data_IF_481393029779
#
_entry.id   IF_481393029779
#
_cell.length_a   1.000
_cell.length_b   1.000
_cell.length_c   1.000
_cell.angle_alpha   90.00
_cell.angle_beta   90.00
_cell.angle_gamma   90.00
#
_symmetry.space_group_name_H-M   'P 1'
#
loop_
_entity.id
_entity.type
_entity.pdbx_description
1 polymer ?
#
# COMPACT_ATOMS: atom_id res chain seq x y z
N UNK A 1 23.48 -18.53 -3.00
CA UNK A 1 24.18 -17.77 -2.28
C UNK A 1 24.64 -17.87 -0.91
N UNK A 2 25.37 -17.38 -0.27
CA UNK A 2 25.95 -17.63 0.77
C UNK A 2 25.14 -17.51 2.19
N UNK A 3 24.61 -18.54 3.01
CA UNK A 3 24.14 -18.34 4.30
C UNK A 3 23.96 -17.15 5.03
N UNK A 4 24.86 -16.25 4.65
CA UNK A 4 25.22 -15.55 5.27
C UNK A 4 24.67 -13.54 4.89
N UNK A 5 25.00 -14.18 3.67
CA UNK A 5 24.19 -12.95 2.82
C UNK A 5 23.00 -12.84 2.84
N UNK A 6 22.46 -13.70 2.77
CA UNK A 6 20.81 -13.21 2.76
C UNK A 6 20.17 -13.18 4.20
N UNK A 7 20.68 -13.91 5.51
CA UNK A 7 20.69 -13.24 6.39
C UNK A 7 20.93 -11.91 7.13
N UNK A 8 21.63 -10.99 6.38
CA UNK A 8 22.41 -10.02 6.37
C UNK A 8 21.32 -9.13 5.85
N UNK A 9 20.58 -9.62 4.64
CA UNK A 9 19.65 -8.92 3.95
C UNK A 9 18.07 -8.75 4.68
N UNK A 10 17.76 -9.93 5.50
CA UNK A 10 16.72 -9.64 6.07
C UNK A 10 17.00 -9.08 7.07
N UNK A 11 18.07 -8.80 7.81
CA UNK A 11 18.27 -7.83 9.14
C UNK A 11 17.83 -6.58 8.25
N UNK A 12 18.40 -6.01 7.40
CA UNK A 12 18.32 -4.89 6.64
C UNK A 12 16.59 -4.59 6.27
N UNK A 13 15.91 -5.53 5.59
CA UNK A 13 14.62 -5.34 5.39
C UNK A 13 14.02 -5.45 6.42
N UNK A 14 14.16 -6.43 7.38
CA UNK A 14 13.37 -5.97 9.04
C UNK A 14 13.21 -4.54 9.27
N UNK A 15 14.65 -4.15 9.86
CA UNK A 15 14.52 -2.07 10.26
C UNK A 15 14.06 -1.47 9.42
N UNK A 16 13.87 -1.89 7.98
CA UNK A 16 12.93 -0.81 6.80
C UNK A 16 11.33 -1.24 7.58
N UNK A 17 11.21 -2.05 7.61
CA UNK A 17 10.32 -2.75 7.79
C UNK A 17 9.33 -2.35 9.12
N UNK A 18 10.16 -2.43 10.15
CA UNK A 18 10.14 -1.77 11.41
C UNK A 18 9.91 -0.23 11.20
N UNK A 19 10.30 0.71 10.21
CA UNK A 19 10.37 2.00 9.64
C UNK A 19 9.09 2.06 9.33
N UNK A 20 8.52 1.71 8.75
CA UNK A 20 7.41 1.58 7.68
C UNK A 20 6.46 1.50 8.70
N UNK A 21 6.23 0.23 9.17
CA UNK A 21 5.20 0.05 10.03
C UNK A 21 4.67 1.06 11.45
N UNK A 22 5.93 2.01 12.04
CA UNK A 22 6.29 2.48 12.80
C UNK A 22 5.30 3.88 11.98
N UNK A 23 6.11 4.41 11.33
CA UNK A 23 5.20 5.70 10.23
C UNK A 23 3.97 5.47 9.88
N UNK A 24 3.54 4.29 9.08
CA UNK A 24 1.86 3.86 9.41
C UNK A 24 1.02 3.95 10.33
N UNK A 25 1.60 3.40 11.42
CA UNK A 25 1.05 3.81 12.55
C UNK A 25 0.73 5.18 13.12
N UNK A 26 1.90 5.62 13.13
CA UNK A 26 1.50 7.45 13.40
C UNK A 26 0.91 7.91 12.14
N UNK A 27 0.81 7.73 11.38
CA UNK A 27 -0.24 8.59 10.10
C UNK A 27 -1.20 7.85 10.71
N UNK A 28 -1.93 6.86 10.87
CA UNK A 28 -3.13 6.01 11.41
C UNK A 28 -3.67 6.73 12.62
N UNK A 29 -2.53 6.76 13.06
CA UNK A 29 -3.34 8.20 14.63
C UNK A 29 -3.46 8.83 14.64
N UNK A 30 -3.00 9.59 13.00
CA UNK A 30 -3.42 11.28 12.81
C UNK A 30 -4.92 10.93 12.45
N UNK A 31 -5.11 10.11 11.46
CA UNK A 31 -6.47 10.08 10.52
C UNK A 31 -7.21 9.56 11.24
N UNK A 32 -6.98 8.68 12.52
CA UNK A 32 -7.87 8.69 13.99
C UNK A 32 -8.98 9.59 14.61
N UNK A 33 -7.90 10.92 14.83
CA UNK A 33 -8.35 11.91 15.21
C UNK A 33 -8.76 13.24 14.16
N UNK A 34 -8.29 12.55 12.83
CA UNK A 34 -8.75 13.91 11.55
C UNK A 34 -8.47 13.06 10.51
N UNK A 35 -9.38 12.71 9.73
CA UNK A 35 -9.19 11.68 8.88
C UNK A 35 -9.50 12.39 7.46
N UNK A 36 -9.52 13.73 7.63
CA UNK A 36 -9.72 14.70 6.53
C UNK A 36 -8.31 15.56 6.18
N UNK A 37 -7.38 15.51 7.43
CA UNK A 37 -6.52 16.88 7.21
C UNK A 37 -6.83 18.15 7.55
N UNK A 38 -8.36 18.09 8.25
CA UNK A 38 -9.03 19.44 8.61
C UNK A 38 -7.95 20.12 9.70
N UNK A 39 -8.26 21.49 10.01
CA UNK A 39 -7.67 22.14 10.24
C UNK A 39 -7.96 22.50 12.03
N UNK A 40 -6.93 21.83 12.92
CA UNK A 40 -7.32 21.15 14.23
C UNK A 40 -7.75 22.61 14.74
N UNK A 41 -7.17 23.65 14.87
CA UNK A 41 -7.91 24.65 15.75
C UNK A 41 -9.09 25.34 15.33
N UNK A 42 -9.34 24.93 13.98
CA UNK A 42 -10.85 25.65 14.26
C UNK A 42 -11.81 24.54 13.76
N UNK A 43 -11.88 23.20 13.70
CA UNK A 43 -12.73 22.63 12.92
C UNK A 43 -13.15 20.59 13.90
N UNK A 44 -11.51 20.69 14.37
CA UNK A 44 -12.17 19.86 15.75
C UNK A 44 -12.89 20.24 16.86
N UNK A 45 -13.81 19.91 17.02
CA UNK A 45 -14.75 19.90 18.40
C UNK A 45 -14.29 18.39 19.17
N UNK A 46 -14.09 18.88 20.55
CA UNK A 46 -13.98 17.62 21.71
C UNK A 46 -15.23 17.02 21.36
N UNK A 47 -16.17 16.83 20.29
CA UNK A 47 -17.22 15.66 20.41
C UNK A 47 -16.78 14.56 19.35
N UNK A 48 -15.82 15.39 18.17
CA UNK A 48 -15.54 15.08 17.20
C UNK A 48 -14.68 13.66 17.67
N UNK A 49 -13.59 14.18 18.89
CA UNK A 49 -12.36 13.55 19.61
C UNK A 49 -13.06 12.13 20.28
N UNK A 50 -14.27 12.73 21.11
CA UNK A 50 -15.19 11.48 22.03
C UNK A 50 -15.39 10.58 20.97
N UNK A 51 -16.27 10.68 19.56
CA UNK A 51 -17.08 9.83 18.91
C UNK A 51 -15.84 9.10 18.30
N UNK A 52 -14.71 9.55 17.68
CA UNK A 52 -13.62 8.62 16.97
C UNK A 52 -13.62 7.65 17.82
N UNK A 53 -13.05 8.22 19.48
CA UNK A 53 -12.90 7.07 20.70
C UNK A 53 -14.08 5.94 20.94
N UNK A 54 -15.40 6.56 20.78
CA UNK A 54 -16.57 5.68 21.08
C UNK A 54 -16.84 4.62 19.70
N UNK A 55 -16.50 5.25 18.92
CA UNK A 55 -16.95 4.61 17.03
C UNK A 55 -15.52 4.24 16.34
N UNK A 56 -14.42 3.76 17.09
CA UNK A 56 -13.12 3.85 16.39
C UNK A 56 -13.09 2.56 15.80
N UNK A 57 -13.98 1.82 15.44
CA UNK A 57 -14.31 0.25 14.71
C UNK A 57 -14.54 0.90 13.56
N UNK A 58 -14.99 2.19 13.06
CA UNK A 58 -15.93 2.78 11.97
C UNK A 58 -14.58 3.71 11.41
N UNK A 59 -13.47 3.74 11.81
CA UNK A 59 -12.34 4.66 11.47
C UNK A 59 -11.88 3.91 10.40
N UNK A 60 -11.53 5.00 9.36
CA UNK A 60 -10.43 4.68 8.41
C UNK A 60 -9.40 3.84 8.33
N UNK A 61 -8.77 4.50 9.71
CA UNK A 61 -7.43 4.13 9.80
C UNK A 61 -7.40 2.88 10.39
N UNK A 62 -8.60 1.94 10.83
CA UNK A 62 -8.57 0.56 11.68
C UNK A 62 -7.71 -0.40 11.30
N UNK A 63 -8.34 -0.84 9.92
CA UNK A 63 -7.68 -1.64 9.19
C UNK A 63 -5.77 -1.69 9.13
N UNK A 64 -5.71 -0.05 8.22
CA UNK A 64 -4.41 -0.06 8.37
C UNK A 64 -3.87 -0.14 9.57
N UNK A 65 -4.07 -0.10 10.35
CA UNK A 65 -3.37 -0.05 11.87
C UNK A 65 -3.14 -1.52 11.95
N UNK A 66 -4.15 -2.59 12.01
CA UNK A 66 -4.43 -4.05 12.32
C UNK A 66 -2.90 -4.76 11.45
N UNK A 67 -2.67 -4.20 9.96
CA UNK A 67 -1.79 -4.51 9.08
C UNK A 67 -0.50 -3.84 9.09
N UNK A 68 0.09 -2.84 9.92
CA UNK A 68 1.08 -1.96 10.37
C UNK A 68 1.54 -2.87 11.44
N UNK A 69 0.73 -3.26 12.04
CA UNK A 69 0.92 -4.34 13.63
C UNK A 69 1.15 -5.70 13.13
N UNK A 70 0.66 -6.35 12.52
CA UNK A 70 1.01 -7.29 11.62
C UNK A 70 2.78 -7.67 11.07
N UNK A 71 2.65 -6.50 10.01
CA UNK A 71 3.72 -6.27 9.50
C UNK A 71 5.05 -6.10 10.83
N UNK A 72 4.64 -5.13 11.53
CA UNK A 72 6.09 -4.70 12.85
C UNK A 72 5.98 -5.91 13.34
N UNK A 73 5.10 -7.11 13.47
CA UNK A 73 5.68 -8.32 14.65
C UNK A 73 6.54 -9.34 13.42
N UNK A 74 5.95 -9.39 12.13
CA UNK A 74 6.78 -10.04 10.84
C UNK A 74 8.28 -9.16 11.26
N UNK A 75 8.29 -8.36 10.85
CA UNK A 75 9.38 -7.53 11.14
C UNK A 75 10.71 -7.62 11.88
N UNK A 76 9.63 -7.69 13.41
CA UNK A 76 10.48 -8.03 14.61
C UNK A 76 11.08 -9.52 14.80
N UNK A 77 10.41 -9.87 14.22
CA UNK A 77 10.78 -12.11 14.05
C UNK A 77 12.04 -12.01 13.37
N UNK A 78 11.79 -11.44 12.06
CA UNK A 78 12.53 -11.18 11.15
C UNK A 78 14.02 -10.76 11.59
N UNK A 79 14.18 -9.70 12.21
CA UNK A 79 15.05 -8.79 12.84
C UNK A 79 15.68 -9.88 13.87
N UNK A 80 14.82 -10.38 14.75
CA UNK A 80 15.51 -11.48 15.67
C UNK A 80 16.30 -12.85 14.97
N UNK A 81 15.82 -13.55 13.87
CA UNK A 81 16.04 -14.36 13.54
C UNK A 81 17.73 -14.38 12.57
N UNK A 82 17.50 -13.22 11.89
CA UNK A 82 18.88 -12.53 11.09
C UNK A 82 19.75 -12.20 12.40
N UNK A 83 19.43 -11.39 13.89
CA UNK A 83 20.73 -11.62 14.79
C UNK A 83 21.02 -12.45 15.23
N UNK A 84 20.12 -13.70 15.53
CA UNK A 84 21.02 -15.22 15.88
C UNK A 84 21.22 -15.80 14.75
N UNK A 85 21.40 -15.21 13.85
CA UNK A 85 22.05 -16.34 12.79
C UNK A 85 23.52 -15.27 12.56
N UNK A 86 23.75 -14.45 13.72
CA UNK A 86 25.38 -13.38 13.32
C UNK A 86 25.45 -12.78 12.43
N UNK A 87 24.20 -12.06 11.79
CA UNK A 87 24.41 -11.13 10.71
C UNK A 87 24.66 -9.60 11.55
N UNK A 88 25.89 -9.68 11.05
CA UNK A 88 26.58 -7.63 11.56
C UNK A 88 26.24 -6.69 11.05
N UNK A 89 25.69 -5.17 11.36
CA UNK A 89 25.22 -3.98 10.27
C UNK A 89 27.44 -3.69 9.61
N UNK A 90 27.47 -4.47 8.75
CA UNK A 90 28.79 -3.83 7.87
C UNK A 90 28.67 -3.65 6.13
N UNK A 91 27.98 -2.54 6.22
CA UNK A 91 27.00 -2.41 4.82
C UNK A 91 27.35 -0.98 4.25
N UNK A 92 28.14 -0.09 4.94
CA UNK A 92 28.23 1.05 4.24
C UNK A 92 29.28 1.14 2.99
N UNK A 93 29.31 -0.30 2.62
CA UNK A 93 30.06 -0.53 1.02
C UNK A 93 29.85 -0.25 0.05
N UNK A 94 30.24 0.45 -1.17
CA UNK A 94 29.25 0.96 -2.52
C UNK A 94 28.94 -0.58 -3.08
N UNK A 95 29.86 -1.45 -3.12
CA UNK A 95 30.07 -2.73 -3.88
C UNK A 95 28.82 -4.01 -2.87
N UNK A 96 28.57 -3.64 -1.76
CA UNK A 96 27.19 -4.26 -1.43
C UNK A 96 26.33 -3.49 -1.54
N UNK A 97 26.26 -2.85 -1.85
CA UNK A 97 24.53 -1.58 -1.88
C UNK A 97 24.32 -2.06 -3.75
N UNK A 98 25.29 -2.56 -4.49
CA UNK A 98 25.22 -2.83 -5.69
C UNK A 98 24.49 -3.86 -6.07
N UNK A 99 25.36 -5.08 -5.62
CA UNK A 99 24.66 -6.84 -5.13
C UNK A 99 23.22 -6.25 -4.34
N UNK A 100 22.92 -5.60 -3.74
CA UNK A 100 21.25 -5.50 -2.88
C UNK A 100 20.55 -5.07 -4.57
N UNK A 101 20.86 -3.55 -5.19
CA UNK A 101 19.85 -3.26 -5.99
C UNK A 101 19.70 -4.44 -6.84
N UNK A 102 20.78 -5.37 -7.64
CA UNK A 102 20.57 -6.40 -8.76
C UNK A 102 20.27 -7.70 -8.40
N UNK A 103 19.74 -7.98 -7.11
CA UNK A 103 18.85 -8.95 -6.51
C UNK A 103 17.38 -8.97 -6.91
N UNK A 104 16.90 -10.10 -7.75
CA UNK A 104 16.07 -10.00 -8.66
C UNK A 104 14.35 -9.97 -7.33
N UNK A 105 14.64 -10.19 -6.16
CA UNK A 105 13.43 -9.73 -5.07
C UNK A 105 13.38 -7.90 -5.10
N UNK A 106 14.60 -7.72 -4.86
CA UNK A 106 14.46 -5.68 -4.80
C UNK A 106 13.96 -5.27 -5.67
N UNK A 107 14.21 -6.31 -7.32
CA UNK A 107 14.07 -5.64 -8.81
C UNK A 107 12.19 -5.71 -8.77
N UNK A 108 11.93 -6.92 -8.18
CA UNK A 108 10.40 -7.35 -8.00
C UNK A 108 9.67 -5.94 -7.20
N UNK A 109 10.55 -5.76 -5.79
CA UNK A 109 9.74 -4.91 -4.79
C UNK A 109 9.72 -3.16 -5.62
N UNK A 110 10.59 -2.85 -6.42
CA UNK A 110 10.62 -1.71 -6.90
C UNK A 110 9.69 -1.74 -8.02
N UNK A 111 9.66 -2.62 -8.92
CA UNK A 111 8.70 -2.29 -9.47
C UNK A 111 7.32 -2.91 -9.08
N UNK A 112 6.90 -3.31 -7.95
CA UNK A 112 5.75 -3.26 -7.15
C UNK A 112 5.57 -1.87 -7.06
N UNK A 113 6.85 -1.29 -5.98
CA UNK A 113 6.41 0.00 -5.37
C UNK A 113 6.01 1.32 -6.92
N UNK A 114 6.46 1.43 -7.76
CA UNK A 114 6.59 1.91 -8.51
C UNK A 114 5.66 1.68 -9.26
N UNK A 115 5.18 0.60 -9.46
CA UNK A 115 3.22 0.77 -9.95
C UNK A 115 2.46 1.11 -9.11
N UNK A 116 2.57 0.92 -7.56
CA UNK A 116 1.69 1.47 -6.63
C UNK A 116 1.67 3.34 -7.00
N UNK A 117 2.93 3.59 -6.82
CA UNK A 117 3.01 5.10 -6.75
C UNK A 117 2.24 5.28 -8.42
N UNK A 118 2.84 5.33 -9.10
CA UNK A 118 2.11 5.74 -10.03
C UNK A 118 0.86 5.69 -10.32
N UNK A 119 0.10 4.28 -10.00
CA UNK A 119 -1.50 3.88 -9.71
C UNK A 119 -1.86 5.50 -8.63
N UNK A 120 -1.03 5.54 -7.36
CA UNK A 120 -1.95 6.75 -6.45
C UNK A 120 -1.41 7.83 -7.08
N UNK A 121 -0.36 8.46 -7.39
CA UNK A 121 0.43 9.78 -7.35
C UNK A 121 -0.19 10.07 -9.17
N UNK A 122 -0.34 9.68 -9.98
CA UNK A 122 -0.68 9.93 -11.24
C UNK A 122 -2.05 9.69 -11.66
N UNK A 123 -2.47 8.24 -11.73
CA UNK A 123 -3.94 7.54 -12.68
C UNK A 123 -5.19 7.79 -11.24
N UNK A 124 -5.35 7.96 -10.32
CA UNK A 124 -6.21 7.91 -9.71
C UNK A 124 -6.30 10.01 -10.00
N UNK A 125 -5.13 10.65 -9.43
CA UNK A 125 -5.54 12.03 -9.91
C UNK A 125 -6.32 12.54 -11.14
N UNK A 126 -5.25 11.62 -12.13
CA UNK A 126 -5.57 12.16 -13.56
C UNK A 126 -6.89 11.39 -14.12
N UNK A 127 -7.44 10.44 -13.30
CA UNK A 127 -8.71 9.91 -13.43
C UNK A 127 -9.69 10.55 -12.91
N UNK A 128 -9.91 11.58 -11.35
CA UNK A 128 -10.82 12.06 -10.91
C UNK A 128 -10.54 13.53 -11.74
N UNK A 129 -9.51 13.82 -12.49
CA UNK A 129 -9.78 15.06 -12.87
C UNK A 129 -10.68 14.92 -14.23
N UNK A 130 -10.26 13.79 -15.45
CA UNK A 130 -10.97 13.77 -16.22
C UNK A 130 -12.70 13.21 -16.14
N UNK A 131 -13.18 12.46 -15.30
CA UNK A 131 -14.43 11.77 -14.72
C UNK A 131 -14.78 12.37 -13.77
N UNK A 132 -14.57 13.45 -13.39
CA UNK A 132 -15.35 13.67 -12.05
C UNK A 132 -16.87 14.55 -12.54
N UNK A 133 -17.61 13.56 -13.28
CA UNK A 133 -19.11 14.22 -14.13
C UNK A 133 -19.82 13.83 -13.22
N UNK A 134 -19.84 12.51 -12.19
CA UNK A 134 -21.22 12.24 -11.67
C UNK A 134 -21.30 12.85 -9.99
N UNK A 135 -22.10 13.60 -9.70
CA UNK A 135 -21.80 14.05 -8.15
C UNK A 135 -22.36 12.67 -7.34
N UNK A 136 -22.89 11.63 -7.83
CA UNK A 136 -23.51 10.51 -7.53
C UNK A 136 -22.51 9.07 -7.29
N UNK A 137 -21.62 9.44 -8.16
CA UNK A 137 -20.66 8.09 -7.76
C UNK A 137 -19.46 8.45 -7.76
N UNK A 138 -19.14 9.19 -6.65
CA UNK A 138 -17.79 9.34 -6.56
C UNK A 138 -16.81 8.71 -6.82
N UNK A 139 -17.06 7.21 -6.55
CA UNK A 139 -16.23 6.01 -6.97
C UNK A 139 -15.74 6.04 -8.69
N UNK A 140 -16.33 6.20 -9.07
CA UNK A 140 -15.72 6.18 -10.63
C UNK A 140 -14.30 6.58 -10.91
N UNK A 141 -14.41 7.55 -10.71
CA UNK A 141 -12.38 7.53 -10.82
C UNK A 141 -11.58 6.40 -10.27
N UNK A 142 -11.85 6.22 -9.09
CA UNK A 142 -11.14 5.22 -8.71
C UNK A 142 -11.64 4.20 -9.33
N UNK A 143 -12.64 3.35 -9.72
CA UNK A 143 -13.17 2.22 -10.27
C UNK A 143 -12.29 2.01 -11.91
N UNK A 144 -12.05 3.51 -12.37
CA UNK A 144 -11.80 3.45 -13.97
C UNK A 144 -9.90 2.97 -13.81
N UNK A 145 -9.41 3.69 -12.59
CA UNK A 145 -7.93 3.75 -12.70
C UNK A 145 -7.74 2.51 -12.02
N UNK A 146 -8.05 1.79 -11.05
CA UNK A 146 -8.17 0.39 -10.62
C UNK A 146 -8.19 -0.45 -11.80
N UNK A 147 -9.29 -0.26 -12.57
CA UNK A 147 -9.27 -0.53 -14.24
C UNK A 147 -7.93 -0.81 -15.29
N UNK A 148 -7.70 0.21 -15.09
CA UNK A 148 -6.49 0.91 -16.10
C UNK A 148 -5.56 0.01 -15.49
N UNK A 149 -5.17 0.04 -14.47
CA UNK A 149 -4.23 -0.79 -13.75
C UNK A 149 -4.10 -2.16 -13.68
N UNK A 150 -5.18 -2.87 -13.31
CA UNK A 150 -5.25 -4.07 -13.59
C UNK A 150 -5.26 -4.50 -14.74
N UNK A 151 -5.49 -4.05 -16.02
CA UNK A 151 -5.88 -4.08 -17.49
C UNK A 151 -4.75 -4.42 -17.76
N UNK A 152 -3.81 -3.27 -17.62
CA UNK A 152 -2.64 -2.89 -18.41
C UNK A 152 -1.56 -4.10 -17.59
N UNK A 153 -1.57 -4.46 -16.21
CA UNK A 153 -0.84 -5.69 -15.34
C UNK A 153 -0.95 -7.07 -16.18
N UNK A 154 -2.58 -7.44 -16.28
CA UNK A 154 -3.16 -8.51 -16.81
C UNK A 154 -2.34 -8.99 -18.54
N UNK A 155 -2.77 -7.75 -18.86
CA UNK A 155 -2.35 -7.59 -20.58
C UNK A 155 -1.34 -8.17 -21.11
N UNK A 156 -0.13 -6.99 -20.17
CA UNK A 156 1.55 -7.18 -20.15
C UNK A 156 1.98 -8.62 -19.47
N UNK A 157 1.62 -9.25 -18.91
CA UNK A 157 2.25 -10.19 -18.07
C UNK A 157 1.61 -11.68 -18.69
N UNK A 158 0.28 -11.40 -18.86
CA UNK A 158 -0.25 -12.50 -19.86
C UNK A 158 0.03 -12.54 -21.32
N UNK A 159 0.61 -14.18 -21.46
CA UNK A 159 0.32 -14.41 -23.16
C UNK A 159 -0.62 -13.35 -24.18
N UNK A 160 0.41 -13.05 -25.05
CA UNK A 160 -0.16 -12.22 -26.50
C UNK A 160 -1.79 -12.93 -26.98
N UNK A 161 -2.55 -13.58 -26.87
CA UNK A 161 -3.84 -14.27 -27.12
C UNK A 161 -4.71 -13.31 -27.13
N UNK A 162 -5.37 -12.90 -28.50
CA UNK A 162 -6.71 -11.89 -28.32
C UNK A 162 -7.89 -12.61 -27.38
N UNK A 163 -8.00 -14.03 -27.35
CA UNK A 163 -8.64 -14.44 -26.46
C UNK A 163 -8.63 -14.15 -25.13
N UNK A 164 -6.97 -14.25 -24.75
CA UNK A 164 -6.50 -14.06 -23.26
C UNK A 164 -6.01 -12.37 -22.85
N UNK A 165 -6.23 -11.29 -23.40
CA UNK A 165 -6.40 -10.15 -23.49
C UNK A 165 -8.04 -9.69 -23.40
N UNK A 166 -8.95 -10.42 -23.81
CA UNK A 166 -10.46 -10.12 -23.38
C UNK A 166 -10.32 -10.81 -23.00
N UNK A 167 -10.58 -11.88 -21.90
CA UNK A 167 -10.36 -12.77 -20.98
C UNK A 167 -10.24 -11.56 -19.44
N UNK A 168 -8.41 -10.89 -19.87
CA UNK A 168 -7.97 -10.06 -19.11
C UNK A 168 -8.43 -9.14 -18.76
N UNK A 169 -9.24 -7.98 -19.53
CA UNK A 169 -10.43 -6.91 -19.91
C UNK A 169 -11.55 -7.24 -19.05
N UNK A 170 -12.09 -8.47 -19.17
CA UNK A 170 -13.44 -8.67 -18.48
C UNK A 170 -12.80 -8.64 -16.78
N UNK A 171 -11.81 -9.56 -16.55
CA UNK A 171 -11.50 -10.04 -15.11
C UNK A 171 -11.24 -8.93 -14.54
N UNK A 172 -10.70 -7.70 -14.77
CA UNK A 172 -9.81 -6.40 -14.61
C UNK A 172 -11.16 -5.31 -13.99
N UNK A 173 -11.87 -5.55 -15.03
CA UNK A 173 -13.51 -4.91 -14.86
C UNK A 173 -14.59 -5.13 -14.08
N UNK A 174 -14.28 -6.56 -13.61
CA UNK A 174 -15.31 -6.99 -12.70
C UNK A 174 -14.32 -6.89 -11.00
N UNK A 175 -13.13 -7.20 -11.45
CA UNK A 175 -12.39 -6.91 -10.04
C UNK A 175 -12.35 -5.35 -9.64
N UNK A 176 -12.18 -4.74 -10.84
CA UNK A 176 -12.30 -3.05 -10.58
C UNK A 176 -13.73 -2.70 -9.93
N UNK A 177 -14.85 -3.19 -10.13
CA UNK A 177 -16.50 -3.28 -9.73
C UNK A 177 -16.64 -3.33 -8.62
N UNK A 178 -15.62 -4.90 -8.12
CA UNK A 178 -16.00 -5.78 -7.57
C UNK A 178 -14.76 -4.54 -5.98
N UNK A 179 -13.95 -4.28 -5.68
CA UNK A 179 -12.92 -3.36 -5.68
C UNK A 179 -13.39 -2.14 -5.17
N UNK A 180 -14.13 -1.60 -5.77
CA UNK A 180 -14.73 -0.04 -5.45
C UNK A 180 -15.77 -0.42 -4.61
N UNK A 181 -16.74 -1.20 -5.06
CA UNK A 181 -17.92 -1.61 -4.23
C UNK A 181 -17.51 -2.25 -2.71
N UNK A 182 -16.77 -3.05 -2.44
CA UNK A 182 -16.27 -3.42 -1.17
C UNK A 182 -15.51 -2.17 -0.25
N UNK A 183 -14.29 -1.20 -1.07
CA UNK A 183 -13.86 -0.38 -0.54
C UNK A 183 -14.89 0.90 -0.07
N UNK A 184 -15.41 1.26 -1.34
CA UNK A 184 -16.23 2.74 -1.04
C UNK A 184 -17.53 2.39 -0.30
N UNK A 185 -18.58 1.32 -0.74
CA UNK A 185 -20.03 0.56 -0.12
C UNK A 185 -19.57 -0.54 0.94
N UNK A 186 -18.74 -1.25 1.03
CA UNK A 186 -18.70 -2.16 2.44
C UNK A 186 -18.04 -1.87 3.59
N UNK A 187 -17.05 -1.21 2.86
CA UNK A 187 -15.99 -0.44 3.93
C UNK A 187 -16.21 0.63 4.39
N UNK A 188 -16.89 1.64 3.48
CA UNK A 188 -17.25 2.87 3.87
C UNK A 188 -15.70 3.77 3.76
N UNK A 189 -14.58 3.39 3.19
CA UNK A 189 -13.74 4.11 3.23
C UNK A 189 -14.01 5.41 2.01
N UNK A 190 -13.78 6.39 2.40
CA UNK A 190 -14.00 7.58 1.11
C UNK A 190 -12.64 7.20 0.32
N UNK A 191 -13.34 6.50 -1.04
CA UNK A 191 -12.32 6.82 -2.16
C UNK A 191 -12.45 7.88 -2.72
N UNK A 192 -10.59 8.15 -3.30
CA UNK A 192 -10.41 9.40 -3.56
C UNK A 192 -10.30 9.75 -5.05
#
# INVERSE_FOLDING_TARGET
MKKETLRKVDLVFSLILIIVSVGTMLECVRMFFNPFEKDFANEVSGNDVKDAILYWYTSPAFLPVIIAIAIMFCAIMLFRLARKSGAKFDFFTKEKAVEFIKNPETAIAVFVIGTIAVYILCLIPACRQMFDVFPHFQGFPFMIATFILLAVQMVVLNEKSLKKIMISLLVAAVSSAAVTYCFGTLAMIPLP
#
